data_IF_145241068316
#
_entry.id   IF_145241068316
#
_cell.length_a   1.000
_cell.length_b   1.000
_cell.length_c   1.000
_cell.angle_alpha   90.00
_cell.angle_beta   90.00
_cell.angle_gamma   90.00
#
_symmetry.space_group_name_H-M   'P 1'
#
loop_
_entity.id
_entity.type
_entity.pdbx_description
1 polymer ?
#
# COMPACT_ATOMS: atom_id res chain seq x y z
N UNK A 1 46.83 13.87 -15.51
CA UNK A 1 46.07 14.23 -14.32
C UNK A 1 45.47 13.42 -13.25
N UNK A 2 46.03 14.09 -11.72
CA UNK A 2 45.66 13.08 -10.82
C UNK A 2 44.02 13.89 -10.38
N UNK A 3 43.12 12.59 -10.36
CA UNK A 3 41.79 12.24 -9.83
C UNK A 3 41.46 11.67 -8.82
N UNK A 4 42.56 12.23 -7.32
CA UNK A 4 42.67 11.97 -6.31
C UNK A 4 40.65 11.58 -5.72
N UNK A 5 40.45 10.77 -5.83
CA UNK A 5 38.65 10.54 -5.38
C UNK A 5 38.86 10.92 -4.18
N UNK A 6 38.99 11.74 -3.32
CA UNK A 6 39.00 11.44 -1.65
C UNK A 6 37.48 11.21 -1.26
N UNK A 7 37.38 9.90 -1.11
CA UNK A 7 36.41 8.87 -0.32
C UNK A 7 36.16 9.45 0.68
N UNK A 8 35.57 10.69 0.64
CA UNK A 8 35.01 11.17 2.19
C UNK A 8 33.82 10.30 2.49
N UNK A 9 34.77 9.57 3.79
CA UNK A 9 33.89 8.47 4.01
C UNK A 9 32.63 9.27 4.91
N UNK A 10 31.79 9.29 4.50
CA UNK A 10 30.51 10.37 4.89
C UNK A 10 30.27 9.00 5.79
N UNK A 11 30.21 10.22 7.51
CA UNK A 11 29.32 8.93 8.19
C UNK A 11 27.97 9.09 8.56
N UNK A 12 27.52 8.48 7.59
CA UNK A 12 26.25 7.44 7.40
C UNK A 12 25.31 7.65 8.92
N UNK A 13 24.86 8.32 9.54
CA UNK A 13 23.87 7.99 10.22
C UNK A 13 22.93 6.82 10.41
N UNK A 14 22.03 6.02 11.36
CA UNK A 14 21.39 4.85 11.00
C UNK A 14 19.73 6.06 10.53
N UNK A 15 19.81 7.14 10.74
CA UNK A 15 18.70 8.13 10.53
C UNK A 15 19.10 8.16 8.62
N UNK A 16 20.54 8.62 8.26
CA UNK A 16 20.40 8.79 6.49
C UNK A 16 20.04 7.49 6.22
N UNK A 17 20.42 6.72 6.32
CA UNK A 17 20.37 5.02 6.10
C UNK A 17 19.33 5.06 5.75
N UNK A 18 17.99 5.09 7.16
CA UNK A 18 16.67 5.30 6.69
C UNK A 18 15.74 5.81 5.71
N UNK A 19 16.48 7.00 6.18
CA UNK A 19 15.70 7.83 4.84
C UNK A 19 16.02 8.25 3.68
N UNK A 20 17.05 6.93 2.76
CA UNK A 20 17.60 7.32 2.25
C UNK A 20 17.20 5.20 1.51
N UNK A 21 16.49 5.01 2.88
CA UNK A 21 16.06 3.31 2.00
C UNK A 21 14.79 3.89 0.39
N UNK A 22 15.13 2.90 -0.58
CA UNK A 22 13.94 3.31 -1.21
C UNK A 22 12.45 2.73 -0.84
N UNK A 23 11.16 3.63 -1.41
CA UNK A 23 10.17 3.14 -0.78
C UNK A 23 10.14 2.17 -1.11
N UNK A 24 9.74 1.13 -0.23
CA UNK A 24 9.18 0.43 -0.66
C UNK A 24 7.97 0.16 -1.05
N UNK A 25 7.76 -0.16 -1.92
CA UNK A 25 5.69 -0.64 -2.94
C UNK A 25 5.60 -1.92 -2.13
N UNK A 26 4.50 -1.31 -1.56
CA UNK A 26 4.10 -2.86 -0.15
C UNK A 26 2.75 -3.15 -1.05
N UNK A 27 2.14 -3.30 -2.02
CA UNK A 27 0.86 -3.57 -2.88
C UNK A 27 -0.11 -4.04 -2.29
N UNK A 28 0.23 -4.88 -1.98
CA UNK A 28 -0.73 -5.30 -0.68
C UNK A 28 -1.07 -4.49 0.75
N UNK A 29 -0.11 -4.03 0.95
CA UNK A 29 -0.32 -3.21 2.25
C UNK A 29 -1.10 -1.75 1.74
N UNK A 30 -0.78 -1.22 0.11
CA UNK A 30 -1.14 -0.26 0.33
C UNK A 30 -2.54 0.07 -0.38
N UNK A 31 -2.46 -1.24 -1.25
CA UNK A 31 -4.05 -1.41 -1.43
C UNK A 31 -5.28 -1.95 -0.07
N UNK A 32 -4.42 -2.08 0.94
CA UNK A 32 -5.76 -2.40 1.91
C UNK A 32 -5.88 -1.34 2.68
N UNK A 33 -5.09 -0.12 2.61
CA UNK A 33 -4.61 1.24 3.26
C UNK A 33 -5.58 2.40 2.29
N UNK A 34 -5.71 2.06 0.87
CA UNK A 34 -6.79 2.62 0.11
C UNK A 34 -7.83 2.14 0.39
N UNK A 35 -8.28 0.91 0.52
CA UNK A 35 -9.84 0.52 1.00
C UNK A 35 -10.16 1.29 2.13
N UNK A 36 -9.16 0.69 3.30
CA UNK A 36 -9.58 1.32 4.66
C UNK A 36 -9.85 3.41 4.50
N UNK A 37 -9.19 4.29 3.75
CA UNK A 37 -9.11 5.42 3.54
C UNK A 37 -10.63 5.78 2.59
N UNK A 38 -11.11 5.05 1.56
CA UNK A 38 -12.19 5.66 0.73
C UNK A 38 -13.14 4.38 1.11
N UNK A 39 -13.44 3.46 1.87
CA UNK A 39 -14.27 2.88 2.21
C UNK A 39 -14.73 3.17 3.78
N UNK A 40 -13.66 3.78 4.83
CA UNK A 40 -13.59 4.09 6.28
C UNK A 40 -14.02 2.80 7.12
N UNK A 41 -13.24 1.88 6.45
CA UNK A 41 -12.82 1.12 7.29
C UNK A 41 -11.75 0.58 8.52
N UNK A 42 -11.87 -0.39 9.12
CA UNK A 42 -10.53 -0.85 10.20
C UNK A 42 -10.01 -1.84 9.26
N UNK A 43 -8.64 -1.83 9.47
CA UNK A 43 -7.61 -2.27 8.36
C UNK A 43 -7.96 -3.90 8.95
N UNK A 44 -8.66 -4.57 9.66
CA UNK A 44 -8.99 -5.96 10.10
C UNK A 44 -9.86 -6.07 8.87
N UNK A 45 -11.39 -5.53 8.63
CA UNK A 45 -11.91 -5.35 7.70
C UNK A 45 -11.44 -5.19 6.38
N UNK A 46 -10.70 -4.14 5.96
CA UNK A 46 -10.40 -4.49 4.51
C UNK A 46 -9.23 -5.77 4.34
N UNK A 47 -8.91 -6.22 4.94
CA UNK A 47 -7.93 -7.14 5.06
C UNK A 47 -8.97 -8.50 4.93
N UNK A 48 -10.27 -9.15 5.75
CA UNK A 48 -10.75 -9.59 5.52
C UNK A 48 -11.39 -9.45 4.38
N UNK A 49 -12.46 -8.51 3.61
CA UNK A 49 -12.21 -8.13 2.32
C UNK A 49 -11.86 -8.75 1.41
N UNK A 50 -10.14 -8.41 1.02
CA UNK A 50 -9.20 -8.70 0.59
C UNK A 50 -8.84 -10.32 0.66
N UNK A 51 -9.42 -11.04 1.39
CA UNK A 51 -9.39 -12.12 2.13
C UNK A 51 -10.51 -12.92 1.36
N UNK A 52 -11.31 -12.37 0.85
CA UNK A 52 -12.71 -13.10 0.88
C UNK A 52 -13.40 -14.08 2.23
N UNK A 53 -12.72 -13.42 3.45
CA UNK A 53 -13.38 -13.52 4.79
C UNK A 53 -15.16 -13.33 4.79
N UNK A 54 -14.89 -12.01 4.80
CA UNK A 54 -16.24 -11.40 4.67
C UNK A 54 -16.38 -10.53 3.57
N UNK A 55 -17.34 -9.91 3.45
CA UNK A 55 -18.24 -8.41 2.84
C UNK A 55 -18.85 -7.97 2.56
N UNK A 56 -18.61 -6.39 2.28
CA UNK A 56 -19.59 -5.45 2.50
C UNK A 56 -20.40 -5.47 3.09
N UNK A 57 -21.60 -5.31 3.67
CA UNK A 57 -22.92 -4.97 3.36
C UNK A 57 -23.68 -3.84 3.08
N UNK A 58 -22.83 -2.55 2.55
CA UNK A 58 -23.59 -1.38 2.21
C UNK A 58 -23.00 -1.27 0.48
N UNK A 59 -23.53 -0.93 0.12
CA UNK A 59 -23.82 -0.89 -1.77
C UNK A 59 -22.54 0.08 -2.17
N UNK A 60 -22.75 1.29 -1.78
CA UNK A 60 -21.34 2.37 -1.90
C UNK A 60 -20.19 1.88 -1.42
N UNK A 61 -19.92 1.13 -0.42
CA UNK A 61 -18.28 0.07 0.07
C UNK A 61 -18.22 -0.78 -1.32
N UNK A 62 -19.30 -1.12 -1.58
CA UNK A 62 -18.98 -2.11 -3.26
C UNK A 62 -18.48 -1.85 -4.42
N UNK A 63 -19.59 -0.65 -4.55
CA UNK A 63 -18.96 -0.03 -5.31
C UNK A 63 -17.65 0.90 -5.62
N UNK A 64 -17.46 1.18 -4.58
CA UNK A 64 -15.78 1.63 -4.63
C UNK A 64 -14.79 1.10 -4.53
N UNK A 65 -14.87 -0.34 -3.96
CA UNK A 65 -14.12 -1.68 -4.18
C UNK A 65 -13.87 -1.49 -5.76
N UNK A 66 -15.22 -1.68 -6.67
CA UNK A 66 -15.42 -2.10 -7.78
C UNK A 66 -14.85 -0.76 -8.71
N UNK A 67 -14.35 0.41 -8.26
CA UNK A 67 -13.81 1.35 -8.35
C UNK A 67 -12.06 1.27 -8.78
N UNK A 68 -11.76 1.16 -7.12
CA UNK A 68 -10.37 1.22 -7.03
C UNK A 68 -9.91 -0.40 -7.72
N UNK A 69 -10.69 -1.18 -7.96
CA UNK A 69 -10.06 -2.68 -8.21
C UNK A 69 -10.08 -2.51 -9.94
N UNK A 70 -11.21 -2.36 -10.68
CA UNK A 70 -11.33 -1.85 -11.98
C UNK A 70 -12.23 -2.95 -12.29
N UNK A 71 -12.43 -3.88 -11.38
CA UNK A 71 -13.53 -4.98 -11.51
C UNK A 71 -15.07 -5.20 -10.65
N UNK A 72 -15.79 -5.39 -12.09
CA UNK A 72 -17.40 -5.16 -11.69
C UNK A 72 -17.50 -6.14 -10.70
N UNK A 73 -18.69 -5.36 -9.89
CA UNK A 73 -19.17 -6.08 -8.64
C UNK A 73 -19.51 -6.80 -9.14
N UNK A 74 -19.82 -7.57 -9.45
CA UNK A 74 -20.57 -9.15 -10.21
C UNK A 74 -19.30 -10.13 -9.87
N UNK A 75 -18.29 -9.24 -10.11
CA UNK A 75 -16.75 -10.40 -10.34
C UNK A 75 -16.01 -9.80 -9.03
N UNK A 76 -16.36 -9.17 -8.15
CA UNK A 76 -15.57 -8.86 -7.07
C UNK A 76 -15.59 -10.16 -5.88
N UNK A 77 -16.28 -11.36 -6.15
CA UNK A 77 -16.78 -12.34 -5.05
C UNK A 77 -16.99 -13.97 -5.69
N UNK A 78 -16.27 -13.94 -7.18
CA UNK A 78 -16.35 -14.80 -7.94
C UNK A 78 -15.19 -16.13 -7.30
#
# INVERSE_FOLDING_TARGET
MANKSEEKKQKMTLLDYYENLPKSSYPKKDFIQRIMSECDVSFTTARNWTKGHTRPMVDWQIKKLSEITGIPKEQLWQ
#
